data_IF_088811471238
#
_entry.id   IF_088811471238
#
_cell.length_a   1.000
_cell.length_b   1.000
_cell.length_c   1.000
_cell.angle_alpha   90.00
_cell.angle_beta   90.00
_cell.angle_gamma   90.00
#
_symmetry.space_group_name_H-M   'P 1'
#
loop_
_entity.id
_entity.type
_entity.pdbx_description
1 polymer ?
#
# COMPACT_ATOMS: atom_id res chain seq x y z
N UNK A 1 7.19 6.42 -14.40
CA UNK A 1 6.25 5.63 -13.67
C UNK A 1 7.78 4.44 -12.87
N UNK A 2 7.81 4.67 -11.86
CA UNK A 2 8.91 3.69 -11.09
C UNK A 2 8.10 2.47 -10.71
N UNK A 3 8.65 0.91 -10.99
CA UNK A 3 7.47 -0.09 -10.69
C UNK A 3 8.55 -0.98 -9.46
N UNK A 4 7.39 -0.69 -8.55
CA UNK A 4 8.38 -1.89 -7.28
C UNK A 4 7.32 -2.84 -7.04
N UNK A 5 8.25 -3.43 -6.09
CA UNK A 5 7.66 -4.94 -5.69
C UNK A 5 7.28 -4.95 -4.54
N UNK A 6 6.05 -5.46 -4.05
CA UNK A 6 5.69 -4.73 -2.40
C UNK A 6 5.15 -6.47 -1.97
N UNK A 7 5.95 -6.89 -0.76
CA UNK A 7 5.85 -8.53 -0.02
C UNK A 7 4.87 -8.41 0.93
N UNK A 8 4.12 -9.11 1.20
CA UNK A 8 3.52 -8.83 2.62
C UNK A 8 3.51 -10.27 3.46
N UNK A 9 3.44 -9.85 4.89
CA UNK A 9 3.70 -10.85 6.03
C UNK A 9 3.02 -12.15 5.79
N UNK A 10 2.00 -11.98 4.74
CA UNK A 10 1.03 -13.53 4.52
C UNK A 10 1.59 -14.32 4.06
N UNK A 11 2.85 -13.55 3.16
CA UNK A 11 3.40 -14.92 2.56
C UNK A 11 4.55 -15.78 3.47
N UNK A 12 4.68 -16.51 3.43
CA UNK A 12 5.31 -17.41 4.71
C UNK A 12 6.59 -17.45 4.26
N UNK A 13 7.47 -16.83 3.93
CA UNK A 13 9.10 -16.66 3.46
C UNK A 13 10.29 -16.69 4.90
N UNK A 14 11.00 -17.68 4.61
CA UNK A 14 12.08 -17.61 5.12
C UNK A 14 13.43 -16.24 4.51
N UNK A 15 14.40 -16.08 5.57
CA UNK A 15 15.05 -15.01 5.17
C UNK A 15 16.00 -15.16 4.23
N UNK A 16 16.03 -16.60 3.65
CA UNK A 16 16.70 -16.63 2.12
C UNK A 16 15.93 -16.77 1.18
N UNK A 17 14.29 -17.20 1.38
CA UNK A 17 13.36 -16.51 0.64
C UNK A 17 12.94 -14.98 0.08
N UNK A 18 13.24 -14.07 1.05
CA UNK A 18 13.36 -12.65 1.46
C UNK A 18 14.91 -12.16 0.25
N UNK A 19 15.80 -12.85 0.45
CA UNK A 19 16.63 -12.67 -0.20
C UNK A 19 16.87 -12.64 -1.62
N UNK A 20 15.98 -14.08 -2.09
CA UNK A 20 16.12 -14.18 -3.46
C UNK A 20 14.97 -13.70 -3.67
N UNK A 21 13.95 -13.05 -3.34
CA UNK A 21 12.62 -12.49 -4.30
C UNK A 21 13.55 -11.08 -4.47
N UNK A 22 14.70 -10.22 -3.60
CA UNK A 22 15.43 -8.84 -3.73
C UNK A 22 16.05 -8.97 -5.17
N UNK A 23 16.95 -10.17 -4.75
CA UNK A 23 17.79 -10.14 -6.51
C UNK A 23 16.99 -10.56 -7.40
N UNK A 24 16.31 -11.50 -7.52
CA UNK A 24 15.17 -11.44 -8.17
C UNK A 24 14.23 -10.60 -9.29
N UNK A 25 13.80 -9.43 -8.31
CA UNK A 25 13.17 -8.59 -8.40
C UNK A 25 14.09 -7.61 -9.04
N UNK A 26 15.36 -7.45 -8.68
CA UNK A 26 16.38 -5.93 -9.38
C UNK A 26 16.39 -6.97 -10.60
N UNK A 27 16.49 -8.28 -10.96
CA UNK A 27 16.56 -8.60 -12.64
C UNK A 27 16.23 -8.80 -13.09
N UNK A 28 14.55 -8.49 -12.89
CA UNK A 28 13.02 -8.16 -13.59
C UNK A 28 13.38 -7.00 -13.95
N UNK A 29 13.49 -6.25 -13.40
CA UNK A 29 13.82 -5.07 -13.48
C UNK A 29 12.75 -3.90 -12.86
N UNK A 30 12.40 -4.37 -11.52
CA UNK A 30 11.66 -3.69 -10.72
C UNK A 30 12.62 -2.66 -9.89
N UNK A 31 11.90 -1.14 -9.75
CA UNK A 31 13.25 -0.80 -8.90
C UNK A 31 12.73 0.44 -7.39
N UNK A 32 12.27 -0.77 -7.05
CA UNK A 32 11.52 -1.08 -5.32
C UNK A 32 11.47 -2.01 -5.06
N UNK A 33 11.56 -2.08 -3.52
CA UNK A 33 11.09 -2.88 -2.84
C UNK A 33 10.11 -2.57 -1.07
N UNK A 34 9.27 -3.13 -1.11
CA UNK A 34 7.87 -2.21 -0.39
C UNK A 34 7.46 -3.14 0.16
N UNK A 35 7.57 -3.07 2.17
CA UNK A 35 6.56 -4.16 2.93
C UNK A 35 5.46 -2.92 3.75
N UNK A 36 4.84 -3.73 4.42
CA UNK A 36 4.34 -3.13 5.26
C UNK A 36 4.99 -2.75 6.47
N UNK A 37 4.12 -2.73 8.21
CA UNK A 37 4.66 -2.48 9.16
C UNK A 37 3.33 -2.84 10.46
N UNK A 38 3.77 -3.94 10.90
CA UNK A 38 2.43 -3.96 12.14
C UNK A 38 3.37 -3.58 13.40
N UNK A 39 3.88 -4.23 14.49
CA UNK A 39 4.08 -3.76 15.79
C UNK A 39 4.83 -4.18 16.03
N UNK A 40 5.86 -4.88 14.90
CA UNK A 40 6.97 -5.74 14.90
C UNK A 40 8.33 -4.79 14.59
N UNK A 41 9.45 -4.97 14.67
CA UNK A 41 10.60 -3.97 13.82
C UNK A 41 11.08 -4.72 12.70
N UNK A 42 11.14 -5.92 12.99
CA UNK A 42 11.19 -7.02 11.58
C UNK A 42 11.29 -6.13 10.37
N UNK A 43 9.92 -5.79 9.77
CA UNK A 43 10.06 -4.94 8.11
C UNK A 43 11.01 -4.09 7.82
N UNK A 44 11.79 -3.65 9.06
CA UNK A 44 12.91 -2.82 9.11
C UNK A 44 14.49 -3.36 8.79
N UNK A 45 14.47 -4.60 9.41
CA UNK A 45 15.57 -5.40 8.97
C UNK A 45 15.50 -6.14 7.27
N UNK A 46 13.91 -6.43 7.31
CA UNK A 46 13.82 -6.98 5.77
C UNK A 46 14.11 -5.67 4.33
N UNK A 47 13.53 -4.59 5.01
CA UNK A 47 14.18 -3.52 4.59
C UNK A 47 15.99 -3.52 3.75
N UNK A 48 16.23 -3.49 5.09
CA UNK A 48 17.72 -3.25 4.36
C UNK A 48 18.35 -4.15 4.09
N UNK A 49 17.97 -5.65 4.46
CA UNK A 49 18.66 -7.00 3.58
C UNK A 49 18.23 -7.06 2.16
N UNK A 50 17.13 -6.58 2.51
CA UNK A 50 16.82 -6.34 0.23
C UNK A 50 17.65 -5.79 -0.51
N UNK A 51 17.53 -4.12 0.53
CA UNK A 51 18.50 -3.16 -0.46
C UNK A 51 20.11 -3.58 -0.29
N UNK A 52 20.51 -4.67 0.83
CA UNK A 52 22.26 -5.06 0.83
C UNK A 52 22.37 -6.36 -0.11
N UNK A 53 20.98 -6.70 -0.51
CA UNK A 53 21.59 -8.14 -1.63
C UNK A 53 21.06 -7.84 -3.26
N UNK A 54 20.10 -6.68 -3.06
CA UNK A 54 19.54 -6.33 -4.78
C UNK A 54 20.25 -4.94 -5.37
N UNK A 55 20.87 -3.95 -4.16
CA UNK A 55 21.08 -2.50 -4.86
C UNK A 55 20.14 -1.79 -4.79
N UNK A 56 18.74 -2.56 -4.78
CA UNK A 56 17.33 -1.88 -4.52
C UNK A 56 17.17 -0.89 -3.33
N UNK A 57 16.64 0.91 -3.84
CA UNK A 57 15.85 1.28 -2.94
C UNK A 57 14.56 0.44 -2.01
N UNK A 58 14.54 0.30 -1.07
CA UNK A 58 13.54 -0.46 -0.33
C UNK A 58 12.84 0.61 1.19
N UNK A 59 11.39 0.62 1.22
CA UNK A 59 10.65 1.51 1.93
C UNK A 59 9.29 0.64 2.55
N UNK A 60 9.26 1.64 3.36
CA UNK A 60 7.61 0.70 4.58
C UNK A 60 6.46 1.77 3.92
N UNK A 61 5.18 0.92 3.83
CA UNK A 61 4.34 2.00 3.44
C UNK A 61 3.00 1.00 3.91
N UNK A 62 2.25 1.62 5.35
CA UNK A 62 3.49 2.82 6.18
C UNK A 62 3.28 2.35 7.47
N UNK A 63 3.91 2.81 8.54
CA UNK A 63 3.91 2.90 9.86
C UNK A 63 2.86 3.84 10.43
N UNK A 64 2.26 3.08 11.45
CA UNK A 64 1.21 3.43 12.16
C UNK A 64 1.44 4.28 13.12
N UNK A 65 1.25 5.53 13.50
CA UNK A 65 2.12 5.97 14.69
C UNK A 65 1.18 5.94 16.00
N UNK A 66 0.15 5.52 15.97
CA UNK A 66 -1.01 4.61 17.17
C UNK A 66 0.35 3.52 17.75
N UNK A 67 0.81 2.75 17.11
CA UNK A 67 1.62 1.38 17.39
C UNK A 67 3.29 1.72 17.40
N UNK A 68 3.57 3.13 16.67
CA UNK A 68 5.13 3.85 16.60
C UNK A 68 5.39 4.74 17.53
N UNK A 69 5.70 5.42 18.60
CA UNK A 69 6.17 6.28 18.68
C UNK A 69 7.40 7.04 17.94
N UNK A 70 7.07 8.14 17.85
CA UNK A 70 8.20 9.42 16.86
C UNK A 70 9.33 8.42 17.32
N UNK A 71 10.09 8.41 18.58
CA UNK A 71 11.38 8.59 19.03
C UNK A 71 11.91 7.02 18.60
N UNK A 72 10.96 5.85 19.03
CA UNK A 72 11.05 4.32 18.56
C UNK A 72 11.51 4.46 16.91
N UNK A 73 10.51 4.66 16.52
CA UNK A 73 10.47 4.83 14.53
C UNK A 73 11.63 5.65 14.20
N UNK A 74 11.64 6.64 14.75
CA UNK A 74 12.92 7.07 14.53
C UNK A 74 14.06 6.94 14.65
N UNK A 75 14.59 6.14 15.81
CA UNK A 75 15.40 5.50 16.15
C UNK A 75 15.85 4.22 15.29
N UNK A 76 14.73 3.34 14.89
CA UNK A 76 14.82 2.13 14.09
C UNK A 76 14.92 2.72 12.69
N UNK A 77 14.40 3.53 12.01
CA UNK A 77 14.75 4.05 10.57
C UNK A 77 15.88 4.31 10.52
N UNK A 78 16.62 5.02 11.59
CA UNK A 78 18.19 5.82 11.46
C UNK A 78 19.10 4.62 10.72
N UNK A 79 18.92 3.22 11.51
CA UNK A 79 19.97 2.51 11.85
C UNK A 79 19.60 1.72 10.21
N UNK A 80 17.90 1.70 9.53
CA UNK A 80 17.46 0.79 8.46
C UNK A 80 18.01 2.11 7.27
N UNK A 81 18.33 3.06 7.44
CA UNK A 81 18.87 4.67 6.37
C UNK A 81 20.54 3.74 6.14
N UNK A 82 21.10 3.59 7.38
CA UNK A 82 22.67 3.53 7.58
C UNK A 82 22.40 2.38 6.51
N UNK A 83 22.02 1.61 7.25
CA UNK A 83 22.23 -0.35 6.14
C UNK A 83 21.80 0.04 4.53
N UNK A 84 20.81 0.70 4.10
CA UNK A 84 20.20 1.28 2.82
C UNK A 84 21.39 1.75 2.38
N UNK A 85 22.22 2.46 3.25
CA UNK A 85 22.96 3.74 2.17
C UNK A 85 22.44 4.78 1.88
N UNK A 86 20.85 5.30 2.56
CA UNK A 86 20.58 6.19 2.37
C UNK A 86 19.06 6.04 1.28
N UNK A 87 19.15 4.47 0.56
CA UNK A 87 18.34 4.08 0.16
C UNK A 87 16.84 3.91 0.35
N UNK A 88 16.19 4.73 1.58
CA UNK A 88 15.34 4.00 2.61
C UNK A 88 14.11 5.10 2.26
N UNK A 89 13.04 4.68 2.05
CA UNK A 89 11.58 5.43 2.03
C UNK A 89 10.78 5.07 3.44
N UNK A 90 10.56 6.07 4.56
CA UNK A 90 9.73 5.86 5.51
C UNK A 90 8.15 6.07 5.22
N UNK A 91 6.90 5.33 4.98
CA UNK A 91 5.81 6.14 5.12
C UNK A 91 4.92 5.99 6.67
N UNK A 92 4.36 6.82 6.86
CA UNK A 92 4.01 6.79 8.57
C UNK A 92 2.36 7.23 7.97
N UNK A 93 1.38 6.47 9.20
CA UNK A 93 -0.18 7.14 9.10
C UNK A 93 -0.44 7.08 10.05
N UNK A 94 -1.57 8.03 10.27
CA UNK A 94 -2.25 8.20 11.71
C UNK A 94 -2.73 7.34 12.21
N UNK A 95 -2.88 5.80 11.80
CA UNK A 95 -3.76 5.06 12.70
C UNK A 95 -5.20 5.20 12.31
N UNK A 96 -5.84 4.15 12.96
CA UNK A 96 -7.34 3.84 12.68
C UNK A 96 -8.02 5.02 13.77
N UNK A 97 -7.26 5.19 14.67
CA UNK A 97 -7.71 5.41 16.11
C UNK A 97 -7.64 7.25 16.30
N UNK A 98 -6.58 7.69 15.85
CA UNK A 98 -6.80 9.03 15.87
C UNK A 98 -7.84 10.07 15.85
N UNK A 99 -7.81 11.12 16.91
CA UNK A 99 -9.15 11.96 17.18
C UNK A 99 -8.57 12.95 16.23
N UNK A 100 -7.32 13.76 16.15
CA UNK A 100 -6.75 14.59 15.35
C UNK A 100 -5.93 14.26 14.32
N UNK A 101 -6.08 13.36 13.16
CA UNK A 101 -5.45 12.68 12.45
C UNK A 101 -4.80 14.18 11.62
N UNK A 102 -4.96 14.84 11.07
CA UNK A 102 -4.42 15.92 10.65
C UNK A 102 -3.19 16.79 11.19
N UNK A 103 -3.21 17.12 12.43
CA UNK A 103 -2.39 17.86 13.58
C UNK A 103 -1.59 16.74 13.38
N UNK A 104 -1.79 15.52 14.16
CA UNK A 104 -0.67 14.45 14.47
C UNK A 104 -0.12 14.12 13.37
N UNK A 105 -0.30 14.61 11.94
CA UNK A 105 0.69 14.07 11.18
C UNK A 105 1.59 15.36 10.92
N UNK A 106 0.61 16.49 10.72
CA UNK A 106 1.94 17.40 10.58
C UNK A 106 2.64 17.68 12.13
N UNK A 107 2.45 17.44 12.96
CA UNK A 107 3.45 17.63 14.16
C UNK A 107 4.74 16.39 13.88
N UNK A 108 4.22 15.22 13.43
CA UNK A 108 4.80 13.78 13.50
C UNK A 108 5.96 14.44 12.15
N UNK A 109 5.59 15.00 11.30
CA UNK A 109 6.50 15.33 10.10
C UNK A 109 8.22 16.33 10.36
N UNK A 110 7.52 17.15 11.16
CA UNK A 110 8.49 18.41 11.83
C UNK A 110 9.46 17.60 12.97
N UNK A 111 9.04 16.78 13.40
CA UNK A 111 9.89 15.90 14.55
C UNK A 111 10.46 14.77 13.58
N UNK A 112 10.08 13.95 12.38
CA UNK A 112 10.78 12.98 12.12
C UNK A 112 11.92 13.77 11.16
N UNK A 113 11.84 15.21 10.80
CA UNK A 113 12.60 15.56 9.40
C UNK A 113 13.63 16.06 10.55
N UNK A 114 13.38 16.31 11.98
CA UNK A 114 14.43 16.89 12.74
C UNK A 114 15.73 15.95 13.33
N UNK A 115 14.74 14.87 13.54
CA UNK A 115 16.02 13.46 13.96
C UNK A 115 16.22 12.18 12.47
N UNK A 116 15.66 12.72 11.16
CA UNK A 116 16.20 11.82 10.35
C UNK A 116 16.15 13.20 8.83
N UNK A 117 17.01 13.85 8.56
CA UNK A 117 17.11 14.39 7.98
C UNK A 117 17.81 13.57 6.50
N UNK A 118 17.00 14.07 5.24
CA UNK A 118 17.28 13.95 4.07
C UNK A 118 16.68 12.41 4.19
N UNK A 119 16.03 11.74 4.85
CA UNK A 119 14.70 11.13 4.84
C UNK A 119 13.76 10.98 4.20
N UNK A 120 13.36 9.99 2.70
CA UNK A 120 11.84 10.33 2.33
C UNK A 120 11.18 10.16 3.15
N UNK A 121 9.85 11.12 3.28
CA UNK A 121 8.77 10.95 4.18
C UNK A 121 7.59 10.75 3.32
N UNK A 122 7.02 9.85 3.39
CA UNK A 122 5.70 9.84 2.79
C UNK A 122 4.49 9.47 3.79
N UNK A 123 3.50 10.33 3.24
CA UNK A 123 2.16 10.21 4.21
C UNK A 123 1.00 9.32 3.63
N UNK A 124 0.75 8.41 4.20
CA UNK A 124 -0.78 7.59 4.33
C UNK A 124 -1.85 8.46 3.92
N UNK A 125 -2.54 8.13 2.93
CA UNK A 125 -3.50 9.29 2.37
C UNK A 125 -4.39 9.22 1.68
N UNK A 126 -5.83 8.98 2.27
CA UNK A 126 -7.25 8.45 1.50
C UNK A 126 -7.88 9.62 1.59
N UNK A 127 -8.12 11.00 2.37
CA UNK A 127 -9.18 12.02 2.39
C UNK A 127 -8.59 13.27 1.69
N UNK A 128 -9.18 14.10 1.43
CA UNK A 128 -9.06 15.44 0.83
C UNK A 128 -8.03 15.93 1.67
N UNK A 129 -8.30 15.99 2.78
CA UNK A 129 -7.37 17.21 3.96
C UNK A 129 -5.85 16.26 3.95
N UNK A 130 -5.61 15.01 4.63
CA UNK A 130 -4.48 14.15 4.13
C UNK A 130 -3.82 14.09 3.40
N UNK A 131 -4.28 14.30 1.61
CA UNK A 131 -3.44 14.46 0.81
C UNK A 131 -3.22 15.86 0.32
N UNK A 132 -4.30 16.50 1.01
CA UNK A 132 -3.00 18.32 0.80
C UNK A 132 -2.41 18.59 1.46
N UNK A 133 -2.90 17.57 3.09
CA UNK A 133 -1.31 17.81 4.09
C UNK A 133 -0.07 17.34 3.35
N UNK A 134 -0.12 16.20 2.42
CA UNK A 134 1.19 15.25 1.72
C UNK A 134 1.21 16.57 0.59
N UNK A 135 0.76 16.80 0.07
CA UNK A 135 1.35 17.82 -0.87
C UNK A 135 1.99 19.01 -0.13
N UNK A 136 1.63 19.39 1.07
CA UNK A 136 2.10 20.87 1.78
C UNK A 136 3.68 20.35 2.49
N UNK A 137 3.33 19.21 2.66
CA UNK A 137 5.00 18.80 3.89
C UNK A 137 5.49 17.92 3.22
N UNK A 138 5.00 16.49 2.76
CA UNK A 138 5.80 15.52 2.94
C UNK A 138 6.33 15.43 1.55
N UNK A 139 7.24 14.32 1.27
CA UNK A 139 7.75 13.97 0.42
C UNK A 139 7.15 12.96 -1.44
N UNK A 140 6.12 12.29 -0.39
CA UNK A 140 5.07 11.94 -0.89
C UNK A 140 3.82 11.54 -0.68
N UNK A 141 2.80 11.47 -0.86
CA UNK A 141 1.38 10.62 -0.28
C UNK A 141 1.84 9.12 -1.17
N UNK A 142 1.60 8.06 0.02
CA UNK A 142 0.97 6.65 -0.03
C UNK A 142 -0.53 6.27 0.11
N UNK A 143 -1.09 6.36 -1.55
CA UNK A 143 -2.16 5.57 -1.28
C UNK A 143 -2.37 4.22 -0.90
N UNK A 144 -3.98 3.93 -1.08
CA UNK A 144 -4.05 2.36 -0.61
C UNK A 144 -5.68 2.23 -1.30
N UNK A 145 -5.83 0.67 -2.21
CA UNK A 145 -7.07 0.86 -2.76
C UNK A 145 -7.66 1.91 -3.46
N UNK A 146 -7.24 1.94 -4.19
CA UNK A 146 -7.31 3.55 -5.37
C UNK A 146 -7.99 2.86 -6.91
N UNK A 147 -8.81 3.07 -7.27
CA UNK A 147 -9.21 3.16 -8.67
C UNK A 147 -8.06 4.32 -9.72
N UNK A 148 -8.04 4.29 -10.91
CA UNK A 148 -6.97 5.07 -11.63
C UNK A 148 -8.00 6.47 -11.95
N UNK A 149 -9.39 6.48 -11.64
CA UNK A 149 -9.89 7.77 -11.26
C UNK A 149 -9.77 8.15 -9.92
N UNK A 150 -9.74 7.34 -8.76
CA UNK A 150 -9.03 7.94 -7.80
C UNK A 150 -7.58 8.58 -7.29
N UNK A 151 -7.07 7.77 -8.28
CA UNK A 151 -5.68 8.16 -8.42
C UNK A 151 -5.55 9.77 -8.89
N UNK A 152 -6.26 9.90 -10.19
CA UNK A 152 -6.24 11.64 -10.34
C UNK A 152 -6.77 11.99 -9.85
N UNK A 153 -7.63 11.89 -8.92
CA UNK A 153 -8.21 13.16 -8.14
C UNK A 153 -7.42 13.20 -6.53
N UNK A 154 -6.52 12.43 -6.43
CA UNK A 154 -5.54 12.57 -4.77
C UNK A 154 -4.35 13.01 -5.80
N UNK A 155 -4.02 12.85 -6.82
CA UNK A 155 -2.75 13.53 -7.51
C UNK A 155 -3.08 15.19 -7.14
N UNK A 156 -4.89 15.51 -7.79
CA UNK A 156 -5.03 16.73 -7.82
C UNK A 156 -4.90 17.74 -6.34
N UNK A 157 -5.22 17.33 -5.12
CA UNK A 157 -5.44 17.74 -4.42
C UNK A 157 -3.94 17.57 -3.70
N UNK A 158 -3.02 16.61 -4.04
CA UNK A 158 -1.85 16.91 -3.38
C UNK A 158 -1.05 17.71 -4.09
N UNK A 159 -1.31 18.04 -5.31
CA UNK A 159 -0.90 19.13 -5.94
C UNK A 159 -1.22 21.10 -5.70
N UNK A 160 -2.61 20.71 -5.31
CA UNK A 160 -3.49 21.62 -4.84
C UNK A 160 -2.67 22.25 -3.08
N UNK A 161 -2.08 21.12 -2.26
CA UNK A 161 -1.18 21.44 -1.06
C UNK A 161 0.05 21.60 -1.59
N UNK A 162 0.64 21.27 -2.50
CA UNK A 162 1.84 21.72 -2.66
C UNK A 162 1.80 23.09 -3.19
N UNK A 163 1.31 23.19 -3.88
CA UNK A 163 1.51 25.05 -4.84
C UNK A 163 0.70 25.86 -3.32
N UNK A 164 -0.10 26.00 -2.81
CA UNK A 164 -0.85 26.41 -1.30
C UNK A 164 0.82 26.45 -0.75
N UNK A 165 1.65 25.90 -0.63
CA UNK A 165 3.18 26.02 0.26
C UNK A 165 3.92 26.16 -0.38
N UNK A 166 3.69 26.53 -1.83
CA UNK A 166 4.84 27.66 -2.67
C UNK A 166 5.77 26.17 -3.24
N UNK A 167 6.04 24.66 -3.15
CA UNK A 167 6.19 24.08 -3.75
C UNK A 167 5.74 23.53 -4.89
N UNK A 168 7.16 23.07 -5.66
CA UNK A 168 6.46 22.32 -7.00
C UNK A 168 5.80 21.07 -7.10
N UNK A 169 4.57 20.91 -7.35
CA UNK A 169 3.83 19.85 -7.69
C UNK A 169 4.41 18.52 -7.65
N UNK A 170 5.37 18.46 -8.71
CA UNK A 170 6.28 17.58 -9.14
C UNK A 170 7.15 16.95 -8.16
N UNK A 171 7.60 17.61 -7.20
CA UNK A 171 8.39 17.07 -6.00
C UNK A 171 7.86 16.34 -5.18
N UNK A 172 6.28 16.19 -5.20
CA UNK A 172 5.67 15.14 -4.03
C UNK A 172 5.61 14.16 -4.85
N UNK A 173 5.76 13.27 -4.53
CA UNK A 173 5.82 11.69 -5.09
C UNK A 173 4.32 10.70 -4.82
N UNK A 174 3.39 10.67 -5.89
CA UNK A 174 2.15 9.43 -5.59
C UNK A 174 3.04 8.13 -5.68
N UNK A 175 2.15 7.07 -4.77
CA UNK A 175 2.81 6.12 -4.47
C UNK A 175 1.45 5.32 -4.12
N UNK A 176 0.97 3.82 -4.81
CA UNK A 176 0.23 3.32 -4.37
C UNK A 176 0.90 1.74 -4.13
N UNK A 177 0.35 1.14 -3.48
CA UNK A 177 0.15 -0.70 -3.25
C UNK A 177 -0.85 -1.14 -4.20
N UNK A 178 -0.83 -1.11 -5.65
CA UNK A 178 -1.51 -1.83 -6.88
C UNK A 178 -1.60 -3.69 -6.34
N UNK A 179 -2.58 -4.12 -5.92
CA UNK A 179 -3.09 -5.77 -5.57
C UNK A 179 -3.06 -6.58 -6.67
N UNK A 180 -2.05 -7.21 -6.72
CA UNK A 180 -2.60 -8.77 -7.47
C UNK A 180 -2.52 -9.86 -6.91
N UNK A 181 -3.81 -10.48 -7.10
CA UNK A 181 -4.01 -12.30 -6.65
C UNK A 181 -3.66 -12.84 -7.34
N UNK A 182 -3.08 -13.60 -7.72
CA UNK A 182 -2.74 -14.33 -9.17
C UNK A 182 -2.80 -15.95 -8.27
N UNK A 183 -3.51 -17.12 -9.21
CA UNK A 183 -2.93 -18.62 -8.76
C UNK A 183 -3.89 -19.02 -10.32
N UNK A 184 -3.53 -20.08 -10.28
CA UNK A 184 -4.14 -21.12 -11.50
C UNK A 184 -5.21 -21.50 -11.62
N UNK A 185 -6.02 -21.45 -10.21
CA UNK A 185 -7.24 -21.75 -9.99
C UNK A 185 -8.20 -20.00 -9.77
N UNK A 186 -8.74 -19.39 -10.88
CA UNK A 186 -8.93 -18.22 -10.90
C UNK A 186 -10.20 -17.90 -9.88
N UNK A 187 -10.75 -18.59 -9.11
CA UNK A 187 -11.65 -19.00 -8.01
C UNK A 187 -11.44 -18.67 -6.96
N UNK A 188 -10.51 -19.20 -6.59
CA UNK A 188 -9.04 -19.19 -5.74
C UNK A 188 -8.64 -18.05 -5.45
N UNK A 189 -8.05 -17.35 -6.90
CA UNK A 189 -7.02 -15.96 -6.63
C UNK A 189 -8.83 -14.95 -6.54
N UNK A 190 -9.77 -15.03 -7.08
CA UNK A 190 -11.22 -14.12 -6.61
C UNK A 190 -11.50 -14.07 -5.73
N UNK A 191 -11.61 -14.72 -4.70
CA UNK A 191 -12.40 -15.33 -3.09
C UNK A 191 -11.40 -14.63 -2.46
N UNK A 192 -10.22 -14.77 -2.48
CA UNK A 192 -8.73 -14.23 -1.74
C UNK A 192 -8.66 -13.01 -1.88
N UNK A 193 -8.74 -12.43 -3.23
CA UNK A 193 -9.06 -11.11 -3.44
C UNK A 193 -9.75 -10.20 -2.60
N UNK A 194 -11.56 -10.79 -3.02
CA UNK A 194 -12.37 -10.26 -2.62
C UNK A 194 -12.69 -10.12 -1.17
N UNK A 195 -12.00 -11.30 0.00
CA UNK A 195 -11.71 -10.95 1.43
C UNK A 195 -11.15 -10.36 1.41
N UNK A 196 -9.61 -10.22 1.07
CA UNK A 196 -9.13 -8.94 1.35
C UNK A 196 -9.77 -7.88 1.34
N UNK A 197 -10.48 -7.59 0.14
CA UNK A 197 -11.31 -6.31 -0.21
C UNK A 197 -12.13 -5.90 0.98
N UNK A 198 -13.21 -6.96 1.50
CA UNK A 198 -13.91 -6.63 2.66
C UNK A 198 -13.50 -6.40 3.63
N UNK A 199 -12.05 -7.13 4.31
CA UNK A 199 -11.29 -6.55 5.52
C UNK A 199 -10.66 -5.23 5.72
N UNK A 200 -10.87 -4.14 4.20
CA UNK A 200 -10.80 -3.15 4.48
C UNK A 200 -11.90 -2.21 4.43
N UNK A 201 -12.54 -2.97 3.48
CA UNK A 201 -14.02 -2.01 2.72
C UNK A 201 -15.18 -1.70 4.06
N UNK A 202 -15.46 -2.75 4.99
CA UNK A 202 -16.46 -2.84 5.82
C UNK A 202 -16.18 -2.79 7.24
N UNK A 203 -17.10 -1.30 7.26
CA UNK A 203 -17.39 -1.05 8.72
C UNK A 203 -17.41 -1.59 9.73
N UNK A 204 -16.39 -1.80 10.79
CA UNK A 204 -17.17 -2.51 12.23
C UNK A 204 -18.43 -1.74 12.39
N UNK A 205 -19.27 -2.51 13.17
CA UNK A 205 -20.82 -2.45 13.59
C UNK A 205 -20.69 -1.17 14.60
N UNK A 206 -21.75 -0.20 14.19
CA UNK A 206 -21.73 1.18 15.01
C UNK A 206 -20.91 2.38 14.49
N UNK A 207 -19.72 1.97 13.32
CA UNK A 207 -18.83 2.81 13.24
C UNK A 207 -19.49 3.90 12.19
N UNK A 208 -18.62 5.37 12.00
CA UNK A 208 -19.12 6.04 10.97
C UNK A 208 -18.46 5.76 9.94
N UNK A 209 -19.39 5.40 8.61
CA UNK A 209 -19.78 4.92 7.98
C UNK A 209 -18.79 5.82 6.15
N UNK A 210 -18.58 7.16 6.96
CA UNK A 210 -17.89 8.23 5.98
C UNK A 210 -16.37 8.52 5.98
N UNK A 211 -16.20 7.70 7.23
CA UNK A 211 -14.80 7.63 7.96
C UNK A 211 -13.49 6.54 7.27
N UNK A 212 -12.50 6.61 7.61
CA UNK A 212 -11.52 5.28 7.09
C UNK A 212 -11.73 5.06 5.51
N UNK A 213 -11.53 3.62 5.75
CA UNK A 213 -11.30 2.99 4.00
C UNK A 213 -12.84 2.88 3.86
N UNK A 214 -13.97 2.55 4.46
CA UNK A 214 -15.46 2.29 4.33
C UNK A 214 -15.64 3.95 3.13
N UNK A 215 -15.22 5.01 3.98
CA UNK A 215 -15.73 6.26 3.58
C UNK A 215 -14.62 6.56 2.45
N UNK A 216 -13.72 5.74 2.07
CA UNK A 216 -12.85 6.20 1.02
C UNK A 216 -13.45 4.52 -0.14
N UNK A 217 -13.97 4.09 0.13
CA UNK A 217 -14.62 3.16 -0.85
C UNK A 217 -15.86 3.55 -1.46
N UNK A 218 -16.64 4.48 -0.96
CA UNK A 218 -17.69 5.13 -0.91
C UNK A 218 -17.44 5.98 -1.76
N UNK A 219 -16.53 6.72 -1.86
CA UNK A 219 -16.30 7.87 -2.83
C UNK A 219 -15.76 7.75 -3.99
N UNK A 220 -15.35 6.08 -3.94
CA UNK A 220 -15.39 5.20 -5.66
C UNK A 220 -16.36 4.82 -5.90
N UNK A 221 -17.85 4.76 -5.56
CA UNK A 221 -18.98 4.35 -5.94
C UNK A 221 -19.30 2.61 -5.20
N UNK A 222 -18.72 1.95 -3.99
CA UNK A 222 -18.94 1.26 -3.67
C UNK A 222 -19.75 1.04 -2.26
N UNK A 223 -20.60 1.91 -2.23
CA UNK A 223 -21.37 2.50 -0.98
C UNK A 223 -22.37 1.31 -1.11
N UNK A 224 -23.33 1.40 -1.85
CA UNK A 224 -24.45 0.26 -1.90
C UNK A 224 -24.04 -0.57 -1.61
N UNK A 225 -23.44 -1.43 -2.51
CA UNK A 225 -22.57 -2.81 -2.57
C UNK A 225 -22.03 -2.91 -0.91
N UNK A 226 -21.47 -2.31 -0.62
CA UNK A 226 -20.65 -2.17 0.95
C UNK A 226 -21.77 -2.18 2.33
N UNK A 227 -23.41 -1.22 2.07
CA UNK A 227 -24.42 -1.59 2.52
C UNK A 227 -25.02 -2.61 2.46
N UNK A 228 -25.16 -3.38 1.24
CA UNK A 228 -25.36 -4.27 1.66
C UNK A 228 -24.96 -5.55 2.28
N UNK A 229 -23.24 -5.75 1.79
CA UNK A 229 -22.61 -6.84 2.45
C UNK A 229 -22.21 -6.55 4.27
N UNK A 230 -22.56 -5.11 4.21
CA UNK A 230 -22.78 -5.34 6.23
C UNK A 230 -24.02 -5.50 6.57
N UNK A 231 -25.22 -5.24 5.93
CA UNK A 231 -26.30 -5.79 6.41
C UNK A 231 -26.29 -7.25 6.32
N UNK A 232 -25.82 -8.13 5.51
CA UNK A 232 -25.65 -9.58 5.66
C UNK A 232 -24.78 -9.94 6.82
N UNK A 233 -23.58 -9.58 7.04
CA UNK A 233 -22.46 -9.87 7.83
C UNK A 233 -23.13 -9.57 9.18
N UNK A 234 -24.21 -8.64 9.82
CA UNK A 234 -25.21 -8.46 10.56
C UNK A 234 -25.18 -9.11 11.07
N UNK A 235 -26.36 -9.76 9.64
CA UNK A 235 -27.69 -11.18 10.12
C UNK A 235 -26.62 -12.56 9.55
N UNK A 236 -25.26 -12.61 10.19
CA UNK A 236 -24.42 -13.69 9.94
C UNK A 236 -23.87 -14.47 9.04
N UNK A 237 -23.95 -13.60 7.81
CA UNK A 237 -23.05 -14.37 6.84
C UNK A 237 -21.99 -13.91 6.95
N UNK A 238 -20.91 -15.60 6.49
CA UNK A 238 -19.86 -15.69 6.57
C UNK A 238 -18.81 -14.73 5.73
N UNK A 239 -17.53 -14.46 5.52
CA UNK A 239 -16.45 -13.64 5.27
C UNK A 239 -16.38 -14.58 3.43
N UNK A 240 -16.67 -15.64 3.77
CA UNK A 240 -16.59 -16.88 2.34
C UNK A 240 -18.02 -16.50 1.38
N UNK A 241 -18.77 -16.34 1.96
CA UNK A 241 -20.30 -15.37 1.20
C UNK A 241 -20.76 -14.52 1.01
N UNK A 242 -19.93 -13.75 1.93
CA UNK A 242 -19.70 -12.17 1.13
C UNK A 242 -18.59 -11.89 -0.23
N UNK A 243 -17.64 -13.20 0.13
CA UNK A 243 -16.63 -12.87 -0.75
C UNK A 243 -17.29 -13.25 -2.26
N UNK A 244 -17.99 -14.61 -2.23
CA UNK A 244 -19.10 -15.25 -3.15
C UNK A 244 -20.06 -14.17 -3.67
N UNK A 245 -20.45 -13.45 -3.26
CA UNK A 245 -21.08 -12.54 -3.82
C UNK A 245 -21.03 -11.01 -4.38
N UNK A 246 -19.60 -10.63 -3.85
CA UNK A 246 -19.01 -9.14 -4.12
C UNK A 246 -18.77 -9.25 -5.95
N UNK A 247 -19.36 -8.20 -6.27
CA UNK A 247 -19.22 -7.45 -7.57
C UNK A 247 -18.05 -7.53 -8.14
N UNK A 248 -17.98 -8.82 -9.52
CA UNK A 248 -16.11 -8.50 -10.05
C UNK A 248 -15.73 -6.72 -10.35
N UNK A 249 -16.73 -6.17 -11.26
CA UNK A 249 -16.76 -4.95 -11.65
C UNK A 249 -15.87 -4.10 -10.75
N UNK A 250 -16.51 -4.44 -9.61
CA UNK A 250 -15.73 -3.74 -8.22
C UNK A 250 -14.58 -3.67 -7.78
N UNK A 251 -14.39 -5.05 -8.03
CA UNK A 251 -12.89 -5.89 -7.70
C UNK A 251 -12.16 -5.58 -8.38
N UNK A 252 -12.68 -5.68 -9.73
CA UNK A 252 -11.49 -4.82 -10.71
C UNK A 252 -10.86 -3.79 -10.97
N UNK A 253 -11.70 -3.07 -10.16
CA UNK A 253 -11.31 -1.35 -9.47
C UNK A 253 -10.37 -1.28 -9.33
N UNK A 254 -10.05 -1.93 -8.27
CA UNK A 254 -9.05 -1.57 -7.22
C UNK A 254 -7.98 -2.96 -6.67
N UNK A 255 -8.07 -3.57 -8.08
CA UNK A 255 -6.67 -4.49 -8.49
C UNK A 255 -7.29 -5.40 -9.07
N UNK A 256 -5.88 -6.65 -9.26
CA UNK A 256 -6.24 -7.36 -9.79
C UNK A 256 -6.00 -8.56 -9.28
N UNK A 257 -6.77 -9.78 -9.81
CA UNK A 257 -7.35 -11.14 -9.74
C UNK A 257 -7.62 -12.05 -10.90
N UNK A 258 -7.09 -13.28 -10.98
CA UNK A 258 -7.42 -14.59 -11.34
C UNK A 258 -5.98 -15.05 -12.35
N UNK A 259 -5.72 -15.24 -13.35
CA UNK A 259 -4.13 -16.28 -13.59
C UNK A 259 -2.96 -14.81 -14.52
N UNK A 260 -2.14 -15.42 -14.49
CA UNK A 260 -0.49 -14.82 -15.03
C UNK A 260 -0.93 -13.86 -16.18
N UNK A 261 -1.98 -14.69 -17.27
CA UNK A 261 -2.17 -13.54 -18.34
C UNK A 261 -3.12 -12.72 -18.16
N UNK A 262 -2.61 -11.62 -18.79
CA UNK A 262 -3.35 -10.11 -18.65
C UNK A 262 -2.91 -9.51 -17.55
N UNK A 263 -1.95 -9.67 -15.97
CA UNK A 263 -1.89 -9.10 -14.82
C UNK A 263 -1.24 -8.15 -15.16
N UNK A 264 -0.19 -8.28 -15.84
CA UNK A 264 0.39 -7.58 -16.37
C UNK A 264 -0.25 -5.94 -16.97
N UNK A 265 -0.96 -6.27 -17.66
CA UNK A 265 -1.87 -5.01 -18.62
C UNK A 265 -2.91 -4.48 -17.52
N UNK A 266 -3.86 -5.59 -16.92
CA UNK A 266 -4.16 -4.71 -15.79
C UNK A 266 -3.43 -3.95 -14.63
N UNK A 267 -2.59 -4.53 -14.20
CA UNK A 267 -1.41 -3.32 -13.23
C UNK A 267 -1.34 -2.31 -13.54
N UNK A 268 -0.99 -2.26 -15.27
CA UNK A 268 -0.36 -1.05 -15.75
C UNK A 268 -1.60 -0.23 -15.96
N UNK A 269 -2.77 -0.26 -16.20
CA UNK A 269 -3.91 0.28 -15.84
C UNK A 269 -4.12 0.71 -15.06
N UNK A 270 -4.71 0.25 -13.53
CA UNK A 270 -4.35 0.86 -12.96
C UNK A 270 -3.39 1.32 -11.96
N UNK A 271 -1.97 1.29 -12.50
CA UNK A 271 -0.98 2.49 -12.06
C UNK A 271 -1.11 3.17 -12.77
N UNK A 272 -2.41 3.93 -13.85
CA UNK A 272 -1.92 4.98 -14.57
C UNK A 272 -2.06 6.30 -13.49
N UNK A 273 -1.54 7.25 -13.97
CA UNK A 273 -1.30 8.75 -13.07
C UNK A 273 -0.43 8.39 -11.11
N UNK A 274 0.37 7.29 -10.98
CA UNK A 274 1.09 7.12 -10.46
C UNK A 274 2.48 7.62 -10.62
N UNK A 275 3.41 7.76 -9.83
CA UNK A 275 4.97 8.23 -10.06
C UNK A 275 5.76 6.59 -9.50
N UNK A 276 5.54 6.04 -8.57
CA UNK A 276 5.60 4.95 -7.89
C UNK A 276 4.43 3.62 -8.19
N UNK A 277 4.19 2.98 -8.39
CA UNK A 277 3.21 1.58 -8.36
C UNK A 277 4.14 0.46 -8.08
N UNK A 278 3.36 0.15 -7.02
CA UNK A 278 3.93 -0.97 -6.53
C UNK A 278 3.33 -2.11 -6.54
N UNK A 279 3.82 -3.41 -7.29
CA UNK A 279 3.00 -4.51 -7.53
C UNK A 279 3.07 -5.32 -6.34
N UNK A 280 1.64 -5.58 -5.55
CA UNK A 280 1.28 -5.40 -3.90
C UNK A 280 1.00 -7.25 -4.19
N UNK A 281 1.65 -8.08 -3.86
CA UNK A 281 1.32 -8.73 -4.04
C UNK A 281 0.22 -9.80 -2.66
N UNK A 282 -0.67 -10.30 -3.39
CA UNK A 282 -1.76 -10.96 -2.21
C UNK A 282 -1.53 -12.83 -2.43
N UNK A 283 -1.46 -13.12 -1.36
CA UNK A 283 -1.29 -14.88 -1.59
C UNK A 283 -2.99 -15.17 -1.87
N UNK A 284 -3.34 -16.63 -2.51
CA UNK A 284 -4.40 -17.41 -2.75
C UNK A 284 -4.57 -18.28 -1.78
N UNK A 285 -4.55 -19.74 -3.47
CA UNK A 285 -4.54 -20.73 -2.57
C UNK A 285 -3.13 -21.31 -1.24
N UNK A 286 -1.65 -20.68 -2.10
CA UNK A 286 -0.67 -21.03 -1.54
C UNK A 286 0.13 -19.70 -1.04
N UNK A 287 1.10 -19.39 -0.37
CA UNK A 287 1.40 -18.52 0.33
C UNK A 287 3.14 -18.77 0.21
N UNK A 288 3.64 -19.82 -0.85
CA UNK A 288 5.05 -19.56 -0.40
C UNK A 288 5.55 -18.77 -1.15
N UNK A 289 6.66 -19.41 -1.45
CA UNK A 289 7.90 -18.32 -2.51
C UNK A 289 7.77 -19.01 -4.14
N UNK A 290 6.82 -19.96 -4.18
CA UNK A 290 6.85 -20.14 -5.83
C UNK A 290 5.60 -19.35 -6.38
N UNK A 291 4.37 -19.11 -5.36
CA UNK A 291 3.23 -18.58 -5.42
C UNK A 291 3.68 -17.27 -5.56
N UNK A 292 4.73 -16.57 -4.68
CA UNK A 292 4.92 -14.85 -4.55
C UNK A 292 5.70 -14.84 -6.01
N UNK A 293 6.76 -16.03 -6.99
CA UNK A 293 7.14 -15.90 -8.03
C UNK A 293 6.61 -15.78 -8.88
N UNK A 294 5.57 -16.48 -9.52
CA UNK A 294 3.81 -16.54 -10.19
C UNK A 294 3.97 -15.22 -9.98
N UNK A 295 2.88 -14.60 -8.92
CA UNK A 295 2.70 -13.37 -9.24
C UNK A 295 3.58 -12.00 -9.35
N UNK A 296 4.98 -11.90 -8.73
CA UNK A 296 5.35 -10.75 -9.38
C UNK A 296 6.29 -10.68 -10.91
N UNK A 297 5.90 -12.17 -11.09
CA UNK A 297 6.62 -12.65 -12.19
C UNK A 297 5.89 -11.96 -13.72
N UNK A 298 4.46 -12.25 -13.33
CA UNK A 298 2.98 -12.25 -14.30
C UNK A 298 3.35 -10.38 -14.50
N UNK A 299 3.86 -9.69 -13.24
CA UNK A 299 3.93 -8.19 -13.71
C UNK A 299 4.98 -7.74 -13.68
N UNK A 300 6.12 -8.37 -14.39
CA UNK A 300 7.42 -8.13 -14.08
C UNK A 300 7.57 -6.56 -14.98
N UNK A 301 8.40 -5.55 -15.07
CA UNK A 301 8.82 -4.61 -15.58
C UNK A 301 9.29 -4.94 -16.78
N UNK A 302 10.66 -6.02 -17.00
CA UNK A 302 11.22 -6.71 -17.78
C UNK A 302 10.17 -7.76 -18.10
N UNK A 303 10.05 -8.60 -19.20
CA UNK A 303 9.60 -9.74 -19.77
C UNK A 303 10.47 -10.70 -19.92
#
# INVERSE_FOLDING_TARGET
MDIGLGVDSRFSLSEDGQRAIAREAAALGFTSLWTPIGNTPEPFDICATWTEVSGLPSGIAVAPLNAWPIDALASVSKKTVERCHGRFTLGIGAGRTSEAPIRVMRDAIDALRARLPGVQVYLGSLGPQMLRLAGRRYDGAALNWCSSEQVRWSRERVAAGARGAQRDPADVKIHEYVRVCIDDDENAARIAFAKMVLMYALAPAGADKTKNYRGHFARMGFDETLTDLESRRERGASDDELAGIFPDELLRRVGYWGKPEGAREAFLRLAEGLDIAVVRLVPASRNDLAAARLAYRACAPKS
#
